data_IF_201896659466
#
_entry.id   IF_201896659466
#
_cell.length_a   1.000
_cell.length_b   1.000
_cell.length_c   1.000
_cell.angle_alpha   90.00
_cell.angle_beta   90.00
_cell.angle_gamma   90.00
#
_symmetry.space_group_name_H-M   'P 1'
#
loop_
_entity.id
_entity.type
_entity.pdbx_description
1 polymer ?
#
# COMPACT_ATOMS: atom_id res chain seq x y z
N UNK A 1 -34.59 -18.86 -13.86
CA UNK A 1 -35.00 -17.25 -13.63
C UNK A 1 -32.83 -17.17 -13.79
N UNK A 2 -32.71 -16.59 -14.74
CA UNK A 2 -30.67 -16.25 -14.59
C UNK A 2 -30.75 -15.37 -13.26
N UNK A 3 -29.37 -15.05 -13.03
CA UNK A 3 -28.44 -14.37 -12.01
C UNK A 3 -28.80 -12.88 -12.50
N UNK A 4 -28.57 -13.13 -13.53
CA UNK A 4 -29.03 -11.23 -14.48
C UNK A 4 -29.84 -11.02 -14.57
N UNK A 5 -31.14 -11.49 -14.83
CA UNK A 5 -32.37 -11.10 -14.96
C UNK A 5 -32.67 -10.66 -13.23
N UNK A 6 -32.67 -11.19 -12.54
CA UNK A 6 -32.63 -10.61 -10.71
C UNK A 6 -32.24 -9.75 -10.76
N UNK A 7 -30.87 -9.18 -11.02
CA UNK A 7 -30.00 -8.21 -11.01
C UNK A 7 -30.89 -7.24 -12.04
N UNK A 8 -31.17 -7.12 -12.91
CA UNK A 8 -31.98 -6.43 -13.54
C UNK A 8 -33.17 -5.47 -13.09
N UNK A 9 -34.03 -6.79 -12.86
CA UNK A 9 -35.12 -6.44 -12.00
C UNK A 9 -34.92 -5.64 -10.53
N UNK A 10 -33.58 -5.93 -9.70
CA UNK A 10 -33.27 -5.45 -8.58
C UNK A 10 -32.82 -4.07 -9.15
N UNK A 11 -32.31 -3.59 -9.76
CA UNK A 11 -32.00 -2.26 -9.95
C UNK A 11 -33.13 -1.73 -10.68
N UNK A 12 -34.11 -2.19 -11.27
CA UNK A 12 -35.13 -1.72 -11.82
C UNK A 12 -35.86 -0.89 -10.71
N UNK A 13 -35.71 -1.77 -9.88
CA UNK A 13 -36.76 -1.25 -8.45
C UNK A 13 -36.03 -0.24 -7.88
N UNK A 14 -35.11 -0.41 -7.78
CA UNK A 14 -34.19 0.83 -6.90
C UNK A 14 -34.21 2.46 -7.60
N UNK A 15 -34.16 2.31 -8.64
CA UNK A 15 -34.68 3.69 -9.86
C UNK A 15 -36.01 4.00 -9.32
N UNK A 16 -36.67 3.12 -9.70
CA UNK A 16 -38.51 3.49 -9.33
C UNK A 16 -38.27 4.15 -7.96
N UNK A 17 -37.55 3.34 -6.85
CA UNK A 17 -37.53 3.87 -5.65
C UNK A 17 -36.87 5.45 -5.37
N UNK A 18 -35.95 5.39 -5.95
CA UNK A 18 -35.07 6.85 -6.01
C UNK A 18 -36.02 7.82 -6.89
N UNK A 19 -37.21 7.41 -7.91
CA UNK A 19 -37.54 8.28 -8.73
C UNK A 19 -39.21 8.80 -7.80
N UNK A 20 -39.63 7.80 -7.08
CA UNK A 20 -40.46 8.00 -5.85
C UNK A 20 -40.22 8.66 -4.60
N UNK A 21 -39.14 8.47 -3.94
CA UNK A 21 -38.79 9.29 -3.06
C UNK A 21 -38.38 10.98 -2.72
N UNK A 22 -37.70 10.84 -3.87
CA UNK A 22 -36.98 12.49 -4.66
C UNK A 22 -38.02 13.05 -5.80
N UNK A 23 -39.11 12.60 -5.66
CA UNK A 23 -40.51 13.06 -6.49
C UNK A 23 -39.85 13.34 -8.02
N UNK A 24 -38.38 12.53 -8.68
CA UNK A 24 -37.79 13.17 -9.84
C UNK A 24 -38.82 12.63 -11.09
N UNK A 25 -39.78 11.80 -10.98
CA UNK A 25 -40.46 11.04 -11.76
C UNK A 25 -41.58 12.44 -12.61
N UNK A 26 -41.62 14.05 -11.53
CA UNK A 26 -42.54 15.00 -11.78
C UNK A 26 -41.63 16.10 -12.29
N UNK A 27 -40.02 15.96 -13.01
CA UNK A 27 -39.35 16.70 -13.00
C UNK A 27 -39.64 17.00 -14.71
N UNK A 28 -38.94 17.84 -15.70
CA UNK A 28 -39.35 17.72 -17.08
C UNK A 28 -37.84 16.78 -17.81
N UNK A 29 -38.00 16.54 -18.52
CA UNK A 29 -36.81 15.28 -18.50
C UNK A 29 -35.63 15.88 -18.85
N UNK A 30 -35.33 17.83 -19.35
CA UNK A 30 -34.39 18.30 -19.20
C UNK A 30 -33.29 18.04 -17.65
N UNK A 31 -34.36 18.30 -17.01
CA UNK A 31 -34.55 18.19 -15.19
C UNK A 31 -33.68 17.12 -15.08
N UNK A 32 -34.49 15.96 -15.24
CA UNK A 32 -34.20 14.12 -15.06
C UNK A 32 -32.69 14.32 -15.64
N UNK A 33 -32.13 14.92 -16.17
CA UNK A 33 -31.10 14.66 -16.95
C UNK A 33 -29.70 15.36 -16.12
N UNK A 34 -30.09 16.63 -15.79
CA UNK A 34 -29.17 17.60 -14.92
C UNK A 34 -28.83 16.48 -13.15
N UNK A 35 -30.26 15.98 -13.24
CA UNK A 35 -30.29 15.26 -11.59
C UNK A 35 -29.31 14.28 -11.62
N UNK A 36 -29.70 13.66 -12.55
CA UNK A 36 -28.58 12.39 -13.02
C UNK A 36 -27.23 12.37 -13.67
N UNK A 37 -26.83 13.46 -13.71
CA UNK A 37 -25.42 14.00 -14.25
C UNK A 37 -24.65 14.54 -12.50
N UNK A 38 -25.28 15.01 -12.05
CA UNK A 38 -25.29 15.61 -10.66
C UNK A 38 -24.68 14.30 -9.49
N UNK A 39 -25.66 13.67 -9.67
CA UNK A 39 -25.68 12.43 -8.74
C UNK A 39 -24.61 11.42 -9.31
N UNK A 40 -24.46 11.32 -10.71
CA UNK A 40 -23.37 10.35 -11.40
C UNK A 40 -22.05 11.40 -11.06
N UNK A 41 -21.75 12.64 -10.64
CA UNK A 41 -20.48 13.30 -10.32
C UNK A 41 -19.66 13.17 -9.37
N UNK A 42 -21.26 13.10 -8.44
CA UNK A 42 -20.28 12.92 -7.01
C UNK A 42 -20.56 11.66 -6.78
N UNK A 43 -21.16 10.78 -7.47
CA UNK A 43 -20.57 8.86 -6.79
C UNK A 43 -19.30 8.78 -7.53
N UNK A 44 -19.09 9.70 -8.92
CA UNK A 44 -17.67 9.06 -9.76
C UNK A 44 -16.60 9.80 -8.74
N UNK A 45 -16.92 11.30 -8.10
CA UNK A 45 -15.92 11.82 -7.71
C UNK A 45 -15.72 11.13 -6.09
N UNK A 46 -16.69 10.85 -5.88
CA UNK A 46 -16.43 9.94 -4.50
C UNK A 46 -15.74 8.44 -4.31
N UNK A 47 -16.09 7.76 -5.75
CA UNK A 47 -15.40 6.45 -6.10
C UNK A 47 -13.79 6.52 -6.45
N UNK A 48 -13.08 8.01 -6.87
CA UNK A 48 -11.63 8.22 -7.59
C UNK A 48 -11.18 8.38 -5.78
N UNK A 49 -12.07 9.19 -4.98
CA UNK A 49 -11.70 9.08 -3.34
C UNK A 49 -11.58 8.41 -3.19
N UNK A 50 -12.16 7.64 -3.03
CA UNK A 50 -12.12 6.54 -2.17
C UNK A 50 -11.37 5.71 -2.74
N UNK A 51 -10.89 5.33 -4.27
CA UNK A 51 -10.03 4.22 -4.40
C UNK A 51 -8.56 5.16 -4.43
N UNK A 52 -8.37 6.83 -4.69
CA UNK A 52 -6.90 7.11 -4.63
C UNK A 52 -6.31 7.28 -2.49
N UNK A 53 -7.78 7.99 -1.95
CA UNK A 53 -7.10 8.40 -0.86
C UNK A 53 -7.67 7.40 0.59
N UNK A 54 -8.34 6.74 0.10
CA UNK A 54 -8.80 5.89 1.28
C UNK A 54 -7.67 4.65 1.44
N UNK A 55 -7.04 3.94 1.02
CA UNK A 55 -6.31 2.96 1.15
C UNK A 55 -4.91 3.30 2.27
N UNK A 56 -4.64 4.75 1.99
CA UNK A 56 -3.65 5.21 2.32
C UNK A 56 -4.30 5.53 4.14
N UNK A 57 -5.52 5.86 4.23
CA UNK A 57 -5.49 5.96 5.64
C UNK A 57 -6.39 4.54 6.38
N UNK A 58 -6.86 3.33 5.47
CA UNK A 58 -6.80 2.13 5.87
C UNK A 58 -5.45 1.42 6.61
N UNK A 59 -4.43 1.50 6.12
CA UNK A 59 -3.43 1.15 6.08
C UNK A 59 -2.71 1.87 7.30
N UNK A 60 -2.85 3.04 7.30
CA UNK A 60 -2.44 4.20 8.54
C UNK A 60 -3.19 3.51 9.86
N UNK A 61 -4.76 3.08 10.05
CA UNK A 61 -6.20 2.72 11.00
C UNK A 61 -5.21 1.55 11.12
N UNK A 62 -5.36 0.45 10.18
CA UNK A 62 -4.71 -1.01 10.38
C UNK A 62 -3.67 -1.32 11.68
N UNK A 63 -2.85 -0.34 10.51
CA UNK A 63 -1.29 -1.00 11.83
C UNK A 63 -1.44 -0.15 13.02
N UNK A 64 -1.91 1.06 13.32
CA UNK A 64 -2.54 1.26 14.85
C UNK A 64 -3.28 0.15 15.53
N UNK A 65 -4.40 -0.43 15.03
CA UNK A 65 -5.21 -1.23 15.60
C UNK A 65 -3.78 -2.33 15.67
N UNK A 66 -3.61 -2.86 14.66
CA UNK A 66 -2.84 -3.89 15.53
C UNK A 66 -1.66 -3.70 16.41
N UNK A 67 -1.06 -2.91 16.72
CA UNK A 67 -0.06 -2.25 17.52
C UNK A 67 -0.91 -2.28 18.81
N UNK A 68 -2.07 -1.60 18.97
CA UNK A 68 -3.33 -1.79 20.14
C UNK A 68 -3.51 -3.31 20.48
N UNK A 69 -3.50 -4.37 19.33
CA UNK A 69 -3.96 -5.91 19.45
C UNK A 69 -3.00 -6.67 19.83
N UNK A 70 -1.79 -6.58 19.25
CA UNK A 70 -0.82 -7.17 19.28
C UNK A 70 0.70 -7.11 20.22
N UNK A 71 0.20 -5.56 20.86
CA UNK A 71 1.31 -5.10 21.64
C UNK A 71 2.55 -4.64 21.36
N UNK A 72 3.32 -5.32 20.49
CA UNK A 72 4.64 -5.23 19.89
C UNK A 72 4.21 -4.62 18.47
N UNK A 73 5.20 -3.20 18.20
CA UNK A 73 5.34 -2.40 16.93
C UNK A 73 6.22 -3.20 16.00
N UNK A 74 5.31 -4.07 15.12
CA UNK A 74 6.28 -4.60 13.90
C UNK A 74 6.01 -2.84 13.44
N UNK A 75 6.89 -1.88 13.66
CA UNK A 75 7.30 -1.67 12.33
C UNK A 75 7.90 -1.73 11.41
N UNK A 76 7.28 -1.75 10.26
CA UNK A 76 7.67 -2.39 9.04
C UNK A 76 8.81 -1.42 8.78
N UNK A 77 9.05 -0.35 8.80
CA UNK A 77 9.89 0.47 8.49
C UNK A 77 10.55 0.37 9.18
N UNK A 78 10.90 0.43 10.31
CA UNK A 78 12.43 0.39 11.52
C UNK A 78 12.43 -1.36 11.38
N UNK A 79 11.84 -2.40 11.02
CA UNK A 79 12.18 -3.54 10.88
C UNK A 79 13.61 -3.93 9.20
N UNK A 80 12.43 -2.82 8.50
CA UNK A 80 13.49 -3.07 7.03
C UNK A 80 14.63 -1.65 7.13
N UNK A 81 14.92 -1.05 8.32
CA UNK A 81 15.51 -0.45 8.66
C UNK A 81 16.84 -1.02 9.27
N UNK A 82 16.43 -1.66 10.24
CA UNK A 82 17.18 -3.00 11.16
C UNK A 82 17.74 -4.24 10.01
N UNK A 83 16.87 -4.29 9.21
CA UNK A 83 17.82 -5.36 8.12
C UNK A 83 19.02 -4.42 7.54
N UNK A 84 18.15 -3.74 6.52
CA UNK A 84 19.30 -2.98 5.89
C UNK A 84 20.32 -2.54 6.56
N UNK A 85 20.17 -2.26 7.92
CA UNK A 85 21.55 -1.98 8.62
C UNK A 85 22.12 -3.23 8.81
N UNK A 86 21.57 -4.03 9.30
CA UNK A 86 22.32 -5.42 9.61
C UNK A 86 23.12 -5.64 8.48
N UNK A 87 22.38 -5.48 7.59
CA UNK A 87 22.93 -6.05 5.87
C UNK A 87 24.44 -5.24 5.09
N UNK A 88 24.20 -4.30 5.74
CA UNK A 88 25.45 -2.97 5.59
C UNK A 88 26.19 -3.30 6.87
N UNK A 89 25.79 -3.76 7.92
CA UNK A 89 27.34 -3.58 8.90
C UNK A 89 28.08 -5.12 8.62
N UNK A 90 27.21 -6.26 8.15
CA UNK A 90 27.76 -7.85 7.56
C UNK A 90 28.88 -7.65 6.93
N UNK A 91 28.17 -6.34 6.11
CA UNK A 91 28.80 -6.50 4.52
C UNK A 91 30.57 -5.20 4.53
N UNK A 92 30.42 -4.58 5.57
CA UNK A 92 31.07 -3.58 5.74
C UNK A 92 32.27 -4.31 7.18
N UNK A 93 31.92 -5.60 7.82
CA UNK A 93 32.56 -6.60 8.67
C UNK A 93 33.33 -7.38 7.88
N UNK A 94 32.56 -7.80 6.28
CA UNK A 94 33.68 -8.57 5.56
C UNK A 94 34.83 -8.41 5.22
N UNK A 95 34.22 -6.86 4.31
CA UNK A 95 35.00 -5.95 4.06
C UNK A 95 36.30 -5.79 4.93
N UNK A 96 36.40 -5.47 5.99
CA UNK A 96 36.99 -5.20 6.70
C UNK A 96 38.54 -6.55 7.02
N UNK A 97 37.14 -7.86 7.61
CA UNK A 97 38.50 -8.50 7.48
C UNK A 97 38.82 -9.42 6.69
N UNK A 98 38.65 -9.20 5.56
CA UNK A 98 38.96 -9.18 4.09
C UNK A 98 40.57 -8.36 3.73
N UNK A 99 40.53 -7.64 4.13
CA UNK A 99 41.51 -6.43 4.60
C UNK A 99 42.80 -6.67 5.24
N UNK A 100 41.95 -7.21 6.40
CA UNK A 100 42.95 -7.45 7.66
C UNK A 100 43.57 -8.92 6.65
N UNK A 101 43.22 -9.83 6.21
CA UNK A 101 43.59 -10.98 5.81
C UNK A 101 44.96 -10.82 4.84
N UNK A 102 44.07 -9.87 4.10
CA UNK A 102 45.14 -9.63 2.59
C UNK A 102 46.64 -8.77 3.38
N UNK A 103 46.50 -8.19 4.94
CA UNK A 103 48.13 -7.32 4.88
C UNK A 103 48.91 -8.35 5.87
N UNK A 104 47.89 -9.23 6.93
CA UNK A 104 48.47 -10.57 7.13
C UNK A 104 49.34 -11.02 6.11
N UNK A 105 49.06 -11.57 5.50
CA UNK A 105 49.18 -12.74 4.31
C UNK A 105 50.71 -11.82 3.58
N UNK A 106 50.72 -10.48 3.32
CA UNK A 106 51.15 -9.51 2.64
C UNK A 106 52.74 -10.07 3.77
N UNK A 107 52.66 -9.54 4.37
CA UNK A 107 53.65 -9.33 5.79
C UNK A 107 54.25 -10.44 6.14
N UNK A 108 53.33 -11.67 5.82
CA UNK A 108 54.25 -12.88 6.35
C UNK A 108 55.32 -13.23 4.70
N UNK A 109 54.38 -13.28 3.82
CA UNK A 109 55.16 -13.07 2.40
C UNK A 109 56.58 -12.37 2.81
N UNK A 110 56.77 -10.87 2.99
CA UNK A 110 57.96 -10.17 3.12
C UNK A 110 58.90 -10.35 4.36
N UNK A 111 58.10 -11.43 4.85
CA UNK A 111 58.93 -11.80 6.50
C UNK A 111 59.56 -12.85 5.88
N UNK A 112 59.16 -13.66 4.87
CA UNK A 112 59.52 -14.87 4.53
C UNK A 112 60.94 -14.61 3.45
N UNK A 113 60.53 -13.47 2.62
CA UNK A 113 61.71 -12.99 1.90
C UNK A 113 62.99 -12.09 2.41
N UNK A 114 62.58 -11.48 3.41
CA UNK A 114 64.01 -10.67 4.15
C UNK A 114 64.82 -12.05 4.82
N UNK A 115 64.32 -12.78 4.72
CA UNK A 115 64.82 -14.11 5.80
C UNK A 115 65.55 -15.16 4.95
N UNK A 116 65.34 -15.12 3.74
CA UNK A 116 66.10 -15.61 2.85
C UNK A 116 67.46 -14.48 1.67
N UNK A 117 67.92 -13.66 2.69
CA UNK A 117 68.84 -12.95 2.19
C UNK A 117 69.51 -12.86 2.84
#
# INVERSE_FOLDING_TARGET
MNVLDRFGKWVQLKAYQVEVTYSVYMFTPAEKFIFWSIVFLVHALTIIATILYMPHHIAFLANRAWFYINGDSVDVVGLAKDAVHTLVATNAAAAAATSSSSISTAARAAATMVREL
#
